data_IF_507505361152
#
_entry.id   IF_507505361152
#
_cell.length_a   1.000
_cell.length_b   1.000
_cell.length_c   1.000
_cell.angle_alpha   90.00
_cell.angle_beta   90.00
_cell.angle_gamma   90.00
#
_symmetry.space_group_name_H-M   'P 1'
#
loop_
_entity.id
_entity.type
_entity.pdbx_description
1 polymer ?
#
# COMPACT_ATOMS: atom_id res chain seq x y z
N UNK A 1 -27.21 -30.28 -20.45
CA UNK A 1 -26.65 -29.16 -20.85
C UNK A 1 -24.82 -29.00 -19.65
N UNK A 2 -24.36 -30.27 -20.18
CA UNK A 2 -22.97 -30.00 -18.79
C UNK A 2 -21.79 -30.42 -19.46
N UNK A 3 -21.53 -30.65 -21.12
CA UNK A 3 -19.97 -30.52 -21.86
C UNK A 3 -19.71 -29.56 -21.76
N UNK A 4 -19.97 -28.11 -21.96
CA UNK A 4 -19.24 -27.29 -22.44
C UNK A 4 -18.26 -26.62 -21.56
N UNK A 5 -18.49 -26.85 -20.21
CA UNK A 5 -17.76 -26.54 -19.28
C UNK A 5 -17.14 -26.63 -18.85
N UNK A 6 -16.92 -28.15 -18.84
CA UNK A 6 -15.78 -28.96 -19.03
C UNK A 6 -14.70 -28.71 -19.69
N UNK A 7 -14.39 -28.61 -21.27
CA UNK A 7 -13.46 -27.89 -22.42
C UNK A 7 -12.89 -27.01 -22.14
N UNK A 8 -13.86 -25.65 -22.11
CA UNK A 8 -13.21 -24.21 -21.82
C UNK A 8 -11.81 -24.02 -20.61
N UNK A 9 -12.51 -25.25 -19.45
CA UNK A 9 -11.36 -25.42 -17.88
C UNK A 9 -10.31 -25.87 -18.47
N UNK A 10 -10.63 -27.11 -19.15
CA UNK A 10 -9.58 -28.39 -19.86
C UNK A 10 -8.34 -27.17 -20.41
N UNK A 11 -8.94 -26.18 -21.40
CA UNK A 11 -7.92 -25.79 -22.22
C UNK A 11 -7.09 -24.78 -21.45
N UNK A 12 -7.77 -24.12 -20.84
CA UNK A 12 -7.11 -22.58 -19.76
C UNK A 12 -6.26 -24.08 -18.60
N UNK A 13 -6.46 -24.56 -18.13
CA UNK A 13 -5.54 -25.64 -17.37
C UNK A 13 -4.02 -26.35 -18.34
N UNK A 14 -4.21 -26.37 -19.45
CA UNK A 14 -3.54 -26.80 -20.42
C UNK A 14 -2.38 -25.43 -21.02
N UNK A 15 -3.44 -24.28 -21.39
CA UNK A 15 -2.63 -23.39 -21.58
C UNK A 15 -1.70 -22.51 -20.17
N UNK A 16 -2.31 -22.47 -18.79
CA UNK A 16 -1.50 -22.45 -17.94
C UNK A 16 -0.27 -23.45 -17.83
N UNK A 17 -0.72 -24.58 -17.99
CA UNK A 17 0.80 -25.47 -17.57
C UNK A 17 1.73 -25.30 -18.92
N UNK A 18 1.44 -25.07 -19.70
CA UNK A 18 2.27 -24.59 -21.08
C UNK A 18 2.73 -23.89 -20.67
N UNK A 19 2.16 -21.87 -20.11
CA UNK A 19 2.96 -21.09 -19.98
C UNK A 19 3.94 -21.48 -18.32
N UNK A 20 3.29 -22.29 -17.63
CA UNK A 20 4.36 -22.50 -16.27
C UNK A 20 5.49 -23.50 -17.12
N UNK A 21 5.94 -23.69 -17.96
CA UNK A 21 6.54 -24.98 -18.98
C UNK A 21 7.58 -24.00 -19.52
N UNK A 22 7.10 -23.01 -20.11
CA UNK A 22 8.22 -22.15 -20.92
C UNK A 22 8.61 -21.11 -19.36
N UNK A 23 8.13 -20.62 -18.77
CA UNK A 23 8.58 -19.74 -17.30
C UNK A 23 9.79 -20.57 -16.78
N UNK A 24 9.42 -22.05 -16.50
CA UNK A 24 9.97 -22.91 -15.76
C UNK A 24 11.54 -23.16 -16.51
N UNK A 25 11.91 -23.28 -18.53
CA UNK A 25 12.84 -23.12 -19.09
C UNK A 25 13.38 -21.95 -19.56
N UNK A 26 12.56 -20.62 -19.18
CA UNK A 26 13.73 -19.40 -19.16
C UNK A 26 13.94 -18.76 -18.01
N UNK A 27 13.49 -19.32 -17.00
CA UNK A 27 13.76 -18.76 -15.29
C UNK A 27 15.11 -18.15 -15.22
N UNK A 28 16.14 -19.48 -15.40
CA UNK A 28 17.42 -19.63 -15.75
C UNK A 28 18.50 -18.22 -16.31
N UNK A 29 17.55 -17.96 -17.11
CA UNK A 29 18.04 -17.23 -18.82
C UNK A 29 18.62 -16.05 -17.86
N UNK A 30 20.09 -15.51 -18.71
CA UNK A 30 20.52 -14.04 -17.97
C UNK A 30 19.44 -13.02 -18.61
N UNK A 31 19.08 -11.86 -17.71
CA UNK A 31 18.53 -10.73 -18.11
C UNK A 31 18.08 -9.98 -17.51
N UNK A 32 18.21 -8.71 -17.67
CA UNK A 32 18.35 -7.10 -16.78
C UNK A 32 17.49 -6.56 -17.23
N UNK A 33 17.55 -5.42 -16.15
CA UNK A 33 16.32 -4.32 -16.50
C UNK A 33 16.87 -3.04 -17.28
N UNK A 34 16.59 -2.50 -18.47
CA UNK A 34 17.04 -1.47 -18.91
C UNK A 34 16.47 -0.24 -17.89
N UNK A 35 15.05 -0.36 -18.21
CA UNK A 35 14.61 0.88 -17.18
C UNK A 35 13.07 0.59 -16.63
N UNK A 36 12.97 1.31 -15.68
CA UNK A 36 12.19 1.26 -14.79
C UNK A 36 10.99 2.50 -15.10
N UNK A 37 9.87 2.16 -15.47
CA UNK A 37 8.76 3.51 -15.75
C UNK A 37 7.62 3.27 -14.80
N UNK A 38 7.14 4.16 -14.23
CA UNK A 38 5.80 4.66 -13.77
C UNK A 38 5.31 5.50 -14.17
N UNK A 39 3.68 4.69 -14.99
CA UNK A 39 2.46 5.97 -15.60
C UNK A 39 1.50 5.81 -14.78
N UNK A 40 1.10 7.01 -14.55
CA UNK A 40 -0.30 7.40 -13.74
C UNK A 40 0.21 7.42 -12.24
N UNK A 41 1.06 7.86 -11.73
CA UNK A 41 1.71 8.64 -10.78
C UNK A 41 1.37 10.08 -10.85
N UNK A 42 0.33 11.12 -10.33
CA UNK A 42 0.20 12.67 -9.98
C UNK A 42 0.97 12.77 -9.30
N UNK A 43 0.56 12.80 -8.19
CA UNK A 43 1.03 13.67 -7.17
C UNK A 43 2.23 13.23 -6.12
N UNK A 44 2.55 11.67 -6.26
CA UNK A 44 3.42 10.78 -5.35
C UNK A 44 4.80 11.06 -6.33
N UNK A 45 5.86 11.77 -5.18
CA UNK A 45 7.29 12.60 -5.64
C UNK A 45 7.68 11.28 -6.53
N UNK A 46 8.52 11.74 -7.55
CA UNK A 46 9.08 11.19 -7.85
C UNK A 46 10.57 10.07 -7.41
N UNK A 47 11.10 10.56 -6.41
CA UNK A 47 12.15 10.43 -5.58
C UNK A 47 11.83 9.08 -4.74
N UNK A 48 10.53 9.27 -4.49
CA UNK A 48 9.43 8.62 -3.66
C UNK A 48 9.77 7.00 -4.11
N UNK A 49 9.13 6.72 -5.51
CA UNK A 49 9.06 5.95 -6.24
C UNK A 49 10.21 5.61 -6.79
N UNK A 50 11.47 6.49 -7.01
CA UNK A 50 12.44 6.05 -7.38
C UNK A 50 12.94 4.40 -6.30
N UNK A 51 13.13 5.01 -5.24
CA UNK A 51 13.51 4.25 -4.07
C UNK A 51 12.71 3.13 -3.96
N UNK A 52 11.08 2.99 -3.71
CA UNK A 52 10.70 1.94 -3.92
C UNK A 52 10.63 1.17 -4.90
N UNK A 53 11.01 1.28 -6.15
CA UNK A 53 10.76 0.37 -7.57
C UNK A 53 12.54 0.46 -7.82
N UNK A 54 13.22 0.44 -7.14
CA UNK A 54 15.03 -0.13 -6.51
C UNK A 54 15.18 -1.49 -7.11
N UNK A 55 14.45 -2.26 -6.58
CA UNK A 55 14.60 -3.57 -6.48
C UNK A 55 14.66 -4.65 -8.19
N UNK A 56 13.82 -4.05 -8.59
CA UNK A 56 14.08 -4.85 -9.97
C UNK A 56 15.09 -4.40 -10.73
N UNK A 57 15.91 -3.27 -10.79
CA UNK A 57 17.04 -3.03 -11.25
C UNK A 57 18.35 -3.39 -10.76
N UNK A 58 17.94 -4.72 -9.76
CA UNK A 58 19.18 -5.53 -9.24
C UNK A 58 18.99 -6.47 -9.80
N UNK A 59 17.87 -7.10 -10.76
CA UNK A 59 17.80 -8.81 -11.32
C UNK A 59 18.75 -9.34 -12.40
N UNK A 60 19.27 -10.33 -12.26
CA UNK A 60 20.47 -11.12 -13.38
C UNK A 60 19.66 -12.13 -14.37
N UNK A 61 18.24 -12.61 -13.26
CA UNK A 61 18.09 -13.51 -14.51
C UNK A 61 16.52 -13.02 -15.04
N UNK A 62 15.84 -13.54 -15.96
CA UNK A 62 14.60 -13.57 -16.21
C UNK A 62 13.27 -13.50 -14.84
N UNK A 63 13.92 -15.06 -14.26
CA UNK A 63 13.49 -15.36 -12.76
C UNK A 63 13.06 -14.18 -11.90
N UNK A 64 14.63 -13.13 -11.57
CA UNK A 64 14.80 -12.36 -10.53
C UNK A 64 13.93 -11.44 -11.20
N UNK A 65 13.61 -11.07 -12.30
CA UNK A 65 13.32 -9.80 -13.25
C UNK A 65 11.35 -9.90 -12.84
N UNK A 66 11.04 -11.11 -13.71
CA UNK A 66 9.71 -11.70 -12.97
C UNK A 66 9.23 -11.30 -11.29
N UNK A 67 9.92 -12.06 -9.96
CA UNK A 67 9.46 -11.81 -8.87
C UNK A 67 9.99 -10.53 -8.48
N UNK A 68 11.09 -10.12 -8.35
CA UNK A 68 11.21 -8.52 -7.86
C UNK A 68 9.92 -7.21 -8.11
N UNK A 69 9.96 -7.21 -9.75
CA UNK A 69 8.76 -6.50 -10.07
C UNK A 69 7.37 -6.69 -9.73
N UNK A 70 6.99 -8.53 -9.42
CA UNK A 70 5.79 -8.58 -8.86
C UNK A 70 5.92 -8.35 -7.21
N UNK A 71 7.17 -8.08 -6.57
CA UNK A 71 7.34 -7.96 -4.74
C UNK A 71 6.88 -6.59 -5.07
N UNK A 72 7.79 -5.92 -6.18
CA UNK A 72 7.99 -4.62 -6.01
C UNK A 72 6.29 -3.51 -5.61
N UNK A 73 5.44 -4.16 -6.82
CA UNK A 73 4.29 -3.98 -7.56
C UNK A 73 3.22 -4.23 -5.79
N UNK A 74 3.51 -5.90 -5.81
CA UNK A 74 2.58 -5.73 -4.26
C UNK A 74 3.10 -4.95 -3.14
N UNK A 75 4.21 -4.44 -2.75
CA UNK A 75 4.87 -3.81 -2.21
C UNK A 75 4.01 -1.98 -2.22
N UNK A 76 4.18 -1.20 -3.38
CA UNK A 76 3.06 -0.91 -3.89
C UNK A 76 1.96 -0.76 -3.75
N UNK A 77 1.11 -1.65 -3.69
CA UNK A 77 0.26 -1.86 -3.28
C UNK A 77 -0.12 -1.61 -1.82
N UNK A 78 0.30 -2.45 -1.37
CA UNK A 78 0.27 -2.71 0.56
C UNK A 78 0.48 -0.69 0.97
N UNK A 79 1.19 0.21 0.35
CA UNK A 79 1.22 1.75 0.84
C UNK A 79 -0.13 1.99 1.17
N UNK A 80 -1.22 1.57 0.45
CA UNK A 80 -2.41 2.21 0.60
C UNK A 80 -3.02 3.56 -0.18
N UNK A 81 -1.90 4.07 -0.81
CA UNK A 81 -2.11 5.38 -1.71
C UNK A 81 -2.14 4.86 -2.98
N UNK A 82 -2.67 3.70 -3.99
CA UNK A 82 -3.05 3.26 -5.24
C UNK A 82 -3.96 2.29 -5.05
N UNK A 83 -5.29 2.81 -6.14
CA UNK A 83 -6.09 1.81 -5.98
C UNK A 83 -5.53 0.35 -6.88
N UNK A 84 -4.97 0.30 -7.69
CA UNK A 84 -4.78 -0.50 -8.65
C UNK A 84 -2.79 -0.07 -9.50
N UNK A 85 -2.12 -1.36 -9.37
CA UNK A 85 -0.81 -1.35 -9.33
C UNK A 85 -0.37 -2.79 -10.30
N UNK A 86 -0.46 -2.42 -11.72
CA UNK A 86 0.10 -3.23 -12.82
C UNK A 86 1.66 -3.18 -13.42
N UNK A 87 1.98 -4.65 -13.78
CA UNK A 87 3.09 -4.73 -14.09
C UNK A 87 3.15 -5.18 -15.65
N UNK A 88 4.09 -4.30 -16.09
CA UNK A 88 4.08 -4.91 -17.55
C UNK A 88 5.29 -5.20 -17.70
N UNK A 89 5.94 -6.55 -18.64
CA UNK A 89 7.28 -6.75 -18.88
C UNK A 89 6.95 -6.11 -20.51
N UNK A 90 8.13 -5.31 -21.12
CA UNK A 90 8.47 -5.10 -22.45
C UNK A 90 9.65 -5.55 -22.83
N UNK A 91 9.94 -6.38 -23.76
CA UNK A 91 11.45 -6.59 -24.18
C UNK A 91 11.99 -4.88 -24.98
N UNK A 92 13.15 -4.81 -24.29
CA UNK A 92 13.42 -3.50 -24.18
C UNK A 92 13.94 -2.94 -26.03
N UNK A 93 14.39 -4.38 -26.96
CA UNK A 93 14.62 -3.65 -28.26
C UNK A 93 13.42 -3.73 -29.28
N UNK A 94 12.06 -3.30 -28.36
CA UNK A 94 11.05 -3.35 -28.77
C UNK A 94 10.87 -1.99 -29.23
N UNK A 95 11.28 -1.38 -28.15
CA UNK A 95 11.26 0.26 -28.13
C UNK A 95 12.34 1.15 -28.36
N UNK A 96 13.26 0.46 -27.95
CA UNK A 96 14.92 1.29 -28.10
C UNK A 96 15.93 0.00 -29.24
N UNK A 97 15.83 0.51 -30.23
CA UNK A 97 17.11 -0.41 -31.08
C UNK A 97 18.29 -0.57 -30.30
N UNK A 98 19.13 0.89 -29.69
CA UNK A 98 20.04 0.76 -28.69
C UNK A 98 20.13 -0.20 -27.29
N UNK A 99 19.10 -0.64 -27.31
CA UNK A 99 18.87 -1.36 -26.27
C UNK A 99 19.83 -2.39 -25.97
N UNK A 100 20.63 -3.42 -24.94
CA UNK A 100 21.15 -4.75 -25.04
C UNK A 100 20.32 -5.11 -25.08
N UNK A 101 21.10 -6.69 -25.70
CA UNK A 101 20.44 -8.00 -26.43
C UNK A 101 19.80 -8.22 -25.06
N UNK A 102 18.39 -9.38 -24.73
CA UNK A 102 17.90 -9.89 -23.49
C UNK A 102 17.75 -8.84 -22.60
N UNK A 103 17.71 -7.59 -22.81
CA UNK A 103 17.05 -6.51 -21.29
C UNK A 103 15.76 -5.99 -21.89
N UNK A 104 15.11 -5.74 -20.66
CA UNK A 104 13.88 -5.87 -20.09
C UNK A 104 12.85 -4.77 -19.42
N UNK A 105 12.37 -3.69 -19.81
CA UNK A 105 11.66 -2.27 -19.56
C UNK A 105 10.67 -3.16 -19.19
N UNK A 106 10.26 -2.46 -17.37
CA UNK A 106 9.47 -2.84 -16.31
C UNK A 106 8.72 -1.81 -16.28
N UNK A 107 7.28 -1.48 -16.76
CA UNK A 107 6.26 -0.58 -16.96
C UNK A 107 5.72 -0.70 -15.48
N UNK A 108 5.26 0.45 -14.71
CA UNK A 108 4.35 -0.13 -13.46
C UNK A 108 3.03 0.79 -13.98
N UNK A 109 2.13 0.96 -14.13
CA UNK A 109 1.01 1.38 -14.26
C UNK A 109 0.43 1.37 -13.21
N UNK A 110 0.08 2.51 -12.44
CA UNK A 110 -0.91 3.01 -11.45
C UNK A 110 -1.85 3.79 -11.56
N UNK A 111 -2.46 3.41 -10.40
CA UNK A 111 -4.19 4.72 -10.60
C UNK A 111 -4.25 4.67 -8.65
N UNK A 112 -3.53 6.18 -8.85
CA UNK A 112 -3.52 6.73 -7.44
C UNK A 112 -4.87 6.78 -6.51
N UNK A 113 -4.86 6.48 -5.51
CA UNK A 113 -5.86 6.26 -4.66
C UNK A 113 -6.83 7.83 -4.49
N UNK A 114 -7.81 7.71 -3.84
CA UNK A 114 -8.61 8.85 -3.68
C UNK A 114 -7.73 9.72 -2.35
N UNK A 115 -6.97 10.62 -2.51
CA UNK A 115 -6.45 11.40 -0.82
C UNK A 115 -7.24 11.56 0.12
N UNK A 116 -8.76 12.30 -0.17
CA UNK A 116 -9.40 12.35 1.38
C UNK A 116 -10.43 11.41 1.17
N UNK A 117 -10.60 11.21 2.77
CA UNK A 117 -11.56 9.85 2.96
C UNK A 117 -11.99 10.53 4.10
N UNK A 118 -13.78 10.92 4.30
CA UNK A 118 -14.52 11.00 5.48
C UNK A 118 -15.19 10.12 5.70
N UNK A 119 -15.09 10.00 7.06
CA UNK A 119 -16.05 8.84 7.54
C UNK A 119 -16.85 9.51 8.83
N UNK A 120 -18.18 9.65 8.83
CA UNK A 120 -19.00 9.39 9.96
C UNK A 120 -19.62 8.23 10.45
N UNK A 121 -20.15 8.38 11.79
CA UNK A 121 -20.88 7.24 12.22
C UNK A 121 -21.17 7.81 14.12
N UNK A 122 -22.84 7.05 14.24
CA UNK A 122 -23.23 7.46 15.83
C UNK A 122 -23.43 5.69 16.30
N UNK A 123 -22.66 6.07 17.09
CA UNK A 123 -23.20 4.67 18.20
C UNK A 123 -24.23 4.93 19.18
N UNK A 124 -24.69 4.08 19.45
CA UNK A 124 -26.20 4.08 20.61
C UNK A 124 -26.17 3.13 21.06
N UNK A 125 -25.51 2.87 22.92
CA UNK A 125 -25.50 1.80 23.03
C UNK A 125 -25.77 2.51 25.00
N UNK A 126 -26.08 1.70 25.78
CA UNK A 126 -26.30 1.60 27.16
C UNK A 126 -26.77 3.23 27.32
N UNK A 127 -28.05 3.74 26.77
CA UNK A 127 -28.73 4.53 27.06
C UNK A 127 -28.04 5.75 26.64
N UNK A 128 -26.51 5.70 26.42
CA UNK A 128 -25.77 6.84 25.83
C UNK A 128 -25.22 6.99 24.19
N UNK A 129 -25.67 8.07 23.64
CA UNK A 129 -25.22 8.27 22.09
C UNK A 129 -23.75 9.11 22.12
N UNK A 130 -22.90 8.14 21.29
CA UNK A 130 -21.24 8.61 20.88
C UNK A 130 -21.60 9.12 19.33
N UNK A 131 -21.02 10.10 19.00
CA UNK A 131 -20.74 10.30 17.28
C UNK A 131 -19.40 10.10 17.41
N UNK A 132 -18.90 9.81 16.17
CA UNK A 132 -17.54 10.16 15.64
C UNK A 132 -17.80 10.27 14.12
N UNK A 133 -15.93 10.85 13.77
CA UNK A 133 -16.00 10.98 12.89
C UNK A 133 -14.45 11.23 12.72
N UNK A 134 -14.07 10.66 11.22
CA UNK A 134 -12.51 10.24 11.11
C UNK A 134 -12.84 11.18 9.61
N UNK A 135 -11.31 11.84 9.53
CA UNK A 135 -10.98 12.04 8.37
C UNK A 135 -9.17 12.01 7.99
N UNK A 136 -8.95 11.20 6.68
CA UNK A 136 -7.99 10.59 6.38
C UNK A 136 -7.73 11.28 5.27
N UNK A 137 -6.43 11.67 5.04
CA UNK A 137 -5.55 12.65 4.01
C UNK A 137 -5.07 11.47 3.60
N UNK A 138 -4.92 11.03 2.77
CA UNK A 138 -3.46 10.02 1.89
C UNK A 138 -2.62 11.10 1.02
N UNK A 139 -1.25 10.37 1.31
CA UNK A 139 -0.16 11.13 0.38
C UNK A 139 -0.21 12.85 0.51
N UNK A 140 0.00 12.99 1.80
CA UNK A 140 0.13 14.94 2.36
C UNK A 140 1.03 15.15 1.37
N UNK A 141 1.98 15.01 1.42
CA UNK A 141 3.32 15.90 0.42
C UNK A 141 4.09 14.26 -0.29
N UNK A 142 3.42 13.90 -0.92
CA UNK A 142 3.87 12.85 -1.77
C UNK A 142 4.84 11.63 -2.04
N UNK A 143 4.77 11.41 -0.35
CA UNK A 143 5.43 10.49 0.15
C UNK A 143 5.19 9.21 1.17
N UNK A 144 4.01 9.19 0.38
CA UNK A 144 2.90 8.08 0.68
C UNK A 144 2.40 8.52 2.63
N UNK A 145 2.47 9.59 2.63
CA UNK A 145 2.37 10.04 4.34
C UNK A 145 1.08 9.90 4.37
N UNK A 146 0.49 9.21 5.41
CA UNK A 146 -1.25 9.19 6.21
C UNK A 146 -1.49 10.20 6.86
N UNK A 147 -2.29 11.17 6.78
CA UNK A 147 -2.66 12.13 7.66
C UNK A 147 -4.41 11.22 8.42
N UNK A 148 -4.54 10.76 9.66
CA UNK A 148 -5.75 10.64 9.89
C UNK A 148 -6.07 11.84 11.40
N UNK A 149 -7.30 12.23 11.49
CA UNK A 149 -7.85 13.25 12.07
C UNK A 149 -9.14 12.33 12.64
N UNK A 150 -9.00 12.22 14.25
CA UNK A 150 -10.13 11.55 14.76
C UNK A 150 -11.06 12.72 15.80
N UNK A 151 -12.42 12.56 15.58
CA UNK A 151 -12.96 13.69 17.05
C UNK A 151 -14.36 12.52 17.05
N UNK A 152 -14.31 12.44 18.54
CA UNK A 152 -15.53 12.22 19.02
C UNK A 152 -16.17 12.44 20.07
N UNK A 153 -17.32 12.39 20.20
CA UNK A 153 -18.28 13.33 20.94
C UNK A 153 -19.73 12.07 22.02
N UNK A 154 -19.45 12.59 23.00
CA UNK A 154 -19.97 11.40 23.95
C UNK A 154 -20.48 11.70 25.54
N UNK A 155 -21.48 11.39 26.10
CA UNK A 155 -22.10 12.01 27.24
C UNK A 155 -21.44 11.48 28.45
N UNK A 156 -20.45 10.33 28.42
CA UNK A 156 -19.21 10.08 29.16
C UNK A 156 -17.94 10.60 29.21
N UNK A 157 -17.86 10.94 27.55
CA UNK A 157 -16.39 11.23 26.74
C UNK A 157 -16.97 12.87 26.26
N UNK A 158 -16.89 13.69 27.31
CA UNK A 158 -17.33 14.90 26.65
C UNK A 158 -16.85 15.65 24.97
N UNK A 159 -15.56 15.11 25.18
CA UNK A 159 -15.23 15.21 23.72
C UNK A 159 -13.57 14.53 23.48
N UNK A 160 -13.22 13.95 22.26
CA UNK A 160 -11.75 13.40 22.31
C UNK A 160 -11.51 13.77 20.96
N UNK A 161 -10.30 14.14 20.97
CA UNK A 161 -9.53 14.47 19.73
C UNK A 161 -7.94 13.85 19.09
N UNK A 162 -8.30 13.28 18.03
CA UNK A 162 -6.81 12.70 18.11
C UNK A 162 -6.47 12.97 16.53
N UNK A 163 -5.04 13.17 16.01
CA UNK A 163 -4.32 13.51 15.73
C UNK A 163 -3.32 12.41 15.04
N UNK A 164 -2.90 11.90 14.25
CA UNK A 164 -1.78 11.38 13.66
C UNK A 164 -1.25 11.55 11.98
N UNK A 165 -0.46 11.80 12.13
CA UNK A 165 0.81 11.92 10.96
C UNK A 165 1.79 10.77 10.27
N UNK A 166 1.38 9.73 9.85
CA UNK A 166 2.97 9.21 9.29
C UNK A 166 3.18 8.45 8.23
N UNK A 167 4.79 8.45 8.05
CA UNK A 167 4.82 8.01 6.90
C UNK A 167 5.85 6.82 6.89
N UNK A 168 5.93 5.91 5.56
CA UNK A 168 6.68 5.05 5.50
C UNK A 168 8.05 5.22 5.54
N UNK A 169 8.75 4.15 6.24
CA UNK A 169 10.50 4.82 6.32
C UNK A 169 10.86 3.50 5.15
N UNK A 170 12.05 3.98 4.18
CA UNK A 170 12.00 3.85 3.23
C UNK A 170 11.79 3.62 1.76
N UNK A 171 10.35 3.67 1.93
CA UNK A 171 9.21 3.70 1.15
C UNK A 171 8.30 2.11 1.06
N UNK A 172 8.97 1.85 2.34
CA UNK A 172 8.26 0.36 2.65
C UNK A 172 7.18 0.28 3.26
N UNK A 173 6.24 -0.62 2.52
CA UNK A 173 4.86 -1.24 3.82
C UNK A 173 5.29 -1.29 5.38
N UNK A 174 6.32 -2.04 5.30
CA UNK A 174 6.63 -3.33 6.18
C UNK A 174 7.00 -1.77 7.91
N UNK A 175 7.16 -0.76 7.68
CA UNK A 175 8.06 -0.03 8.61
C UNK A 175 7.18 1.29 8.42
N UNK A 176 7.13 2.19 9.20
CA UNK A 176 6.43 2.96 9.53
C UNK A 176 6.45 4.31 10.87
N UNK A 177 6.48 5.28 10.85
CA UNK A 177 6.76 6.29 11.85
C UNK A 177 5.79 6.80 11.81
N UNK A 178 5.17 6.95 13.28
CA UNK A 178 3.41 7.56 13.10
C UNK A 178 4.10 9.19 14.55
N UNK A 179 3.55 10.46 14.29
CA UNK A 179 3.75 11.57 14.98
C UNK A 179 2.35 11.76 15.32
N UNK A 180 1.68 11.53 16.45
CA UNK A 180 0.53 11.66 16.96
C UNK A 180 0.22 12.69 18.28
N UNK A 181 -1.04 13.27 18.71
CA UNK A 181 -1.28 14.34 19.34
C UNK A 181 -2.65 13.89 19.77
N UNK A 182 -3.29 14.12 20.70
CA UNK A 182 -4.32 13.85 21.37
C UNK A 182 -5.11 14.53 22.41
N UNK A 183 -6.28 14.92 22.83
CA UNK A 183 -6.86 15.71 23.66
C UNK A 183 -8.20 15.04 24.39
N UNK A 184 -8.46 14.76 25.20
CA UNK A 184 -9.44 13.86 25.74
C UNK A 184 -10.01 14.59 27.09
N UNK A 185 -11.35 14.94 27.25
CA UNK A 185 -11.83 15.51 28.24
C UNK A 185 -12.98 14.73 28.73
N UNK A 186 -13.00 13.81 29.11
CA UNK A 186 -14.02 13.02 30.28
C UNK A 186 -14.80 13.80 31.70
N UNK A 187 -15.77 13.35 31.42
CA UNK A 187 -16.67 14.46 32.38
C UNK A 187 -17.36 12.91 32.85
N UNK A 188 -16.96 13.28 34.54
CA UNK A 188 -17.18 12.32 35.49
C UNK A 188 -18.33 12.60 36.68
N UNK A 189 -19.18 13.55 36.21
CA UNK A 189 -20.24 14.72 36.78
C UNK A 189 -20.72 13.37 37.83
N UNK A 190 -21.26 12.53 37.15
CA UNK A 190 -22.09 11.21 37.77
C UNK A 190 -21.79 10.67 38.56
N UNK A 191 -20.26 10.59 38.76
CA UNK A 191 -19.93 9.18 40.05
C UNK A 191 -19.46 10.43 41.20
N UNK A 192 -18.34 11.82 40.28
CA UNK A 192 -17.60 12.11 41.09
C UNK A 192 -17.53 13.87 40.91
N UNK A 193 -18.06 14.54 39.86
CA UNK A 193 -18.19 15.89 40.07
C UNK A 193 -16.99 16.62 39.29
N UNK A 194 -16.29 15.77 39.03
CA UNK A 194 -15.50 16.38 38.13
C UNK A 194 -14.95 15.90 36.88
N UNK A 195 -13.86 16.84 36.26
CA UNK A 195 -13.88 17.19 34.64
C UNK A 195 -12.54 16.70 34.70
N UNK A 196 -11.77 15.46 33.88
CA UNK A 196 -10.75 15.38 33.51
C UNK A 196 -9.94 15.40 32.57
N UNK A 197 -9.21 16.38 32.06
CA UNK A 197 -8.54 16.77 30.83
C UNK A 197 -7.51 15.89 30.40
N UNK A 198 -7.59 14.73 29.65
CA UNK A 198 -5.79 14.28 29.29
C UNK A 198 -5.41 14.75 27.65
N UNK A 199 -4.20 15.11 27.67
CA UNK A 199 -3.54 15.47 26.79
C UNK A 199 -2.09 15.37 26.60
N UNK A 200 -1.95 15.02 25.39
CA UNK A 200 -0.26 14.52 24.94
C UNK A 200 -0.09 14.35 23.56
N UNK A 201 1.14 14.22 23.43
CA UNK A 201 1.67 13.31 21.81
C UNK A 201 2.81 12.76 22.20
N UNK A 202 3.07 11.49 21.15
CA UNK A 202 4.28 10.92 21.36
C UNK A 202 4.52 10.75 19.31
N UNK A 203 5.73 9.82 19.66
CA UNK A 203 6.38 9.30 18.47
C UNK A 203 6.20 7.84 18.51
N UNK A 204 5.97 6.99 17.73
CA UNK A 204 6.14 5.94 16.92
C UNK A 204 6.41 4.90 16.19
N UNK A 205 7.24 3.98 16.02
CA UNK A 205 7.59 3.57 15.15
C UNK A 205 7.04 2.07 15.23
N UNK A 206 7.11 1.73 13.56
CA UNK A 206 5.95 0.22 13.75
C UNK A 206 6.50 -0.43 12.78
N UNK A 207 7.03 -1.88 12.68
CA UNK A 207 8.14 -2.27 12.30
C UNK A 207 7.49 -3.93 12.14
N UNK A 208 7.29 -4.26 10.84
CA UNK A 208 6.44 -5.45 10.89
C UNK A 208 7.77 -6.57 10.49
N UNK A 209 7.91 -7.57 11.36
CA UNK A 209 8.98 -8.55 10.53
C UNK A 209 8.84 -9.45 10.76
N UNK A 210 9.12 -10.70 9.47
CA UNK A 210 8.78 -12.06 9.48
C UNK A 210 9.29 -12.75 10.04
N UNK A 211 9.10 -13.52 11.31
CA UNK A 211 9.78 -14.44 12.24
C UNK A 211 8.91 -15.49 11.23
N UNK A 212 9.92 -16.46 10.46
CA UNK A 212 9.39 -17.69 10.24
C UNK A 212 9.47 -18.43 11.84
N UNK A 213 8.64 -19.24 11.97
CA UNK A 213 8.91 -20.29 12.87
C UNK A 213 9.08 -21.46 12.17
N UNK A 214 10.05 -22.44 12.64
CA UNK A 214 10.79 -23.79 12.37
C UNK A 214 10.32 -24.54 12.60
#
# INVERSE_FOLDING_TARGET
MEGSNTSAEQQERNFQSYLFSLLAQSAGSKAHVNAVTILGAKVTLPSFLEYATRKPLQAKTVADVINFSQDTAERLSQLDIFDDVQVLLENASDNDPLAAPDSINVVYKVKEKSRLFIKTGTEVGNNEGNMNGTVTVRNVFGGAELLETVASFGTRTSSAFQFTLGKPVNASPDSRVDINAHRVLYNNALTSSYEELSRGGGIRYKASSVFFFF
#
